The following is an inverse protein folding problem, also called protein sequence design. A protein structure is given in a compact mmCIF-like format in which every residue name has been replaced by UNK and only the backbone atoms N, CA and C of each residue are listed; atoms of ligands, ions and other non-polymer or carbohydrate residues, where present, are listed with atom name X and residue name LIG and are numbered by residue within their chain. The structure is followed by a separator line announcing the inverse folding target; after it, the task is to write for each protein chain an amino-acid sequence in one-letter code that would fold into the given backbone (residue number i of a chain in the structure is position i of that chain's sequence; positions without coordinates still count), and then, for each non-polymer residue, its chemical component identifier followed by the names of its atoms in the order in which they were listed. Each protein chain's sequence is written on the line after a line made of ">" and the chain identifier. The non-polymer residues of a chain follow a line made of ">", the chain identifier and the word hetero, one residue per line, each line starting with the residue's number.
data_IF_783300449008
#
_entry.id   IF_783300449008
#
_cell.length_a   1.000
_cell.length_b   1.000
_cell.length_c   1.000
_cell.angle_alpha   90.00
_cell.angle_beta   90.00
_cell.angle_gamma   90.00
#
_symmetry.space_group_name_H-M   'P 1'
#
loop_
_entity.id
_entity.type
_entity.pdbx_description
1 polymer ?
#
# COMPACT_ATOMS: atom_id res chain seq x y z
N UNK A 1 -28.71 27.59 23.58
CA UNK A 1 -28.58 27.30 22.16
C UNK A 1 -27.48 27.53 21.35
N UNK A 2 -26.27 28.14 21.95
CA UNK A 2 -25.23 27.85 21.17
C UNK A 2 -24.41 27.03 21.06
N UNK A 3 -24.56 26.02 22.04
CA UNK A 3 -24.09 24.55 21.96
C UNK A 3 -24.61 23.51 21.34
N UNK A 4 -25.69 23.37 20.82
CA UNK A 4 -26.44 22.80 20.08
C UNK A 4 -26.34 22.68 18.39
N UNK A 5 -26.07 24.07 18.20
CA UNK A 5 -25.08 24.23 17.10
C UNK A 5 -23.69 23.49 16.58
N UNK A 6 -22.62 23.26 17.56
CA UNK A 6 -21.66 22.88 17.88
C UNK A 6 -22.05 21.16 17.61
N UNK A 7 -22.68 20.82 18.34
CA UNK A 7 -22.99 19.19 18.23
C UNK A 7 -23.40 18.63 16.57
N UNK A 8 -24.39 19.60 16.07
CA UNK A 8 -24.74 19.43 14.81
C UNK A 8 -23.64 19.86 13.53
N UNK A 9 -22.77 20.22 13.97
CA UNK A 9 -21.50 21.01 13.24
C UNK A 9 -20.67 19.48 13.30
N UNK A 10 -20.28 18.76 14.21
CA UNK A 10 -19.50 17.84 14.38
C UNK A 10 -20.68 16.20 13.87
N UNK A 11 -21.82 16.31 13.80
CA UNK A 11 -22.33 15.17 12.85
C UNK A 11 -22.31 15.48 11.62
N UNK A 12 -22.13 16.94 10.79
CA UNK A 12 -22.07 16.87 9.49
C UNK A 12 -20.50 16.47 9.50
N UNK A 13 -19.50 16.20 10.11
CA UNK A 13 -18.15 16.66 9.83
C UNK A 13 -17.75 15.32 9.82
N UNK A 14 -18.49 14.25 11.04
CA UNK A 14 -18.48 12.76 11.19
C UNK A 14 -19.07 11.59 10.47
N UNK A 15 -19.85 12.17 9.63
CA UNK A 15 -20.90 11.35 8.66
C UNK A 15 -19.69 10.68 8.01
N UNK A 16 -18.79 9.22 8.58
CA UNK A 16 -18.22 8.42 7.30
C UNK A 16 -19.46 8.22 6.45
N UNK A 17 -18.94 8.91 5.10
CA UNK A 17 -18.96 9.18 3.55
C UNK A 17 -17.78 8.54 3.18
N UNK A 18 -17.73 7.57 2.77
CA UNK A 18 -16.70 6.96 1.61
C UNK A 18 -16.91 7.85 0.31
N UNK A 19 -15.67 8.50 -0.04
CA UNK A 19 -15.73 9.41 -0.94
C UNK A 19 -16.37 8.54 -2.50
N UNK A 20 -17.11 9.41 -2.97
CA UNK A 20 -17.94 9.31 -4.13
C UNK A 20 -17.01 8.50 -4.83
N UNK A 21 -18.25 7.01 -5.34
CA UNK A 21 -17.49 6.54 -7.00
C UNK A 21 -16.68 6.92 -7.83
N UNK A 22 -15.72 7.83 -8.26
CA UNK A 22 -15.00 7.81 -9.12
C UNK A 22 -13.67 7.96 -8.42
N UNK A 23 -12.92 7.62 -8.33
CA UNK A 23 -11.50 7.92 -8.07
C UNK A 23 -10.68 7.90 -9.42
N UNK A 24 -9.67 8.89 -9.41
CA UNK A 24 -9.36 9.31 -10.97
C UNK A 24 -7.78 8.30 -11.47
N UNK A 25 -7.43 8.21 -9.84
CA UNK A 25 -6.35 7.04 -9.82
C UNK A 25 -6.07 5.68 -8.52
N UNK A 26 -5.57 4.56 -8.97
CA UNK A 26 -5.44 3.78 -7.76
C UNK A 26 -4.63 4.57 -6.16
N UNK A 27 -4.14 5.56 -6.51
CA UNK A 27 -2.84 6.00 -5.75
C UNK A 27 -4.20 6.60 -4.48
N UNK A 28 -4.96 7.20 -5.53
CA UNK A 28 -6.42 8.19 -4.38
C UNK A 28 -7.02 7.29 -3.69
N UNK A 29 -7.50 5.98 -4.41
CA UNK A 29 -7.98 4.53 -3.62
C UNK A 29 -7.21 3.91 -2.42
N UNK A 30 -5.81 3.67 -2.60
CA UNK A 30 -4.74 3.70 -1.01
C UNK A 30 -5.23 4.25 -0.34
N UNK A 31 -4.77 5.91 -0.52
CA UNK A 31 -4.70 6.67 0.07
C UNK A 31 -6.15 7.05 1.23
N UNK A 32 -7.42 6.73 0.66
CA UNK A 32 -8.60 6.66 1.38
C UNK A 32 -8.58 4.93 2.42
N UNK A 33 -7.63 3.86 2.09
CA UNK A 33 -7.52 2.84 2.25
C UNK A 33 -6.85 3.20 3.27
N UNK A 34 -5.70 3.67 3.22
CA UNK A 34 -4.69 4.32 4.97
C UNK A 34 -5.33 4.91 6.08
N UNK A 35 -6.52 6.02 5.84
CA UNK A 35 -7.30 6.22 6.73
C UNK A 35 -7.32 5.49 7.84
N UNK A 36 -7.61 4.12 7.49
CA UNK A 36 -8.37 3.06 8.86
C UNK A 36 -7.31 2.21 8.12
N UNK A 37 -6.15 1.50 7.68
CA UNK A 37 -5.59 0.70 7.22
C UNK A 37 -3.55 0.57 7.03
N UNK A 38 -3.06 1.72 8.10
CA UNK A 38 -1.87 2.33 7.67
C UNK A 38 -1.45 0.70 8.39
N UNK A 39 -1.46 -0.44 8.97
CA UNK A 39 -0.51 -0.92 10.25
C UNK A 39 -0.66 -2.04 8.91
N UNK A 40 -1.44 -2.48 8.14
CA UNK A 40 -1.66 -3.28 7.14
C UNK A 40 -0.93 -3.18 5.96
N UNK A 41 -0.92 -1.61 5.52
CA UNK A 41 0.53 -1.24 4.47
C UNK A 41 1.55 -1.45 5.08
N UNK A 42 2.17 -0.74 6.24
CA UNK A 42 3.64 -1.19 6.81
C UNK A 42 3.62 -2.88 6.66
N UNK A 43 2.60 -3.68 7.31
CA UNK A 43 2.93 -5.05 6.97
C UNK A 43 3.28 -5.52 6.11
N UNK A 44 1.97 -5.31 4.92
CA UNK A 44 2.36 -5.66 3.78
C UNK A 44 3.64 -5.60 2.43
N UNK A 45 4.04 -3.93 2.92
CA UNK A 45 5.42 -3.14 2.87
C UNK A 45 6.88 -4.09 2.82
N UNK A 46 6.92 -4.84 3.98
CA UNK A 46 7.65 -5.54 4.68
C UNK A 46 7.64 -7.29 4.17
N UNK A 47 6.85 -7.43 3.18
CA UNK A 47 6.94 -9.01 2.54
C UNK A 47 7.48 -9.19 1.29
N UNK A 48 7.17 -9.91 1.02
CA UNK A 48 8.28 -10.27 -0.52
C UNK A 48 7.45 -9.89 -1.83
N UNK A 49 5.87 -9.64 -1.44
CA UNK A 49 4.99 -9.27 -2.77
C UNK A 49 4.87 -7.49 -2.58
N UNK A 50 5.36 -6.98 -1.60
CA UNK A 50 6.12 -5.92 -2.20
C UNK A 50 7.61 -5.54 -2.31
N UNK A 51 8.60 -6.05 -1.59
CA UNK A 51 9.69 -6.16 -1.74
C UNK A 51 10.31 -6.71 -2.99
N UNK A 52 9.72 -7.38 -3.47
CA UNK A 52 10.17 -8.20 -4.66
C UNK A 52 11.10 -9.35 -4.19
N UNK A 53 11.69 -9.26 -2.77
CA UNK A 53 12.78 -10.46 -2.20
C UNK A 53 12.20 -11.49 -1.78
N UNK A 54 13.28 -12.48 -1.45
CA UNK A 54 12.61 -13.82 -0.55
C UNK A 54 13.59 -13.38 0.64
N UNK A 55 13.25 -14.30 1.65
CA UNK A 55 13.98 -14.59 2.89
C UNK A 55 15.28 -15.03 1.94
N UNK A 56 16.19 -14.17 2.70
CA UNK A 56 18.08 -15.21 2.55
C UNK A 56 18.10 -16.54 3.38
N UNK A 57 17.77 -17.67 3.39
CA UNK A 57 17.96 -18.62 3.71
C UNK A 57 19.58 -18.35 4.36
N UNK A 58 20.21 -18.25 5.88
CA UNK A 58 21.26 -18.46 6.30
C UNK A 58 22.49 -17.76 6.07
N UNK A 59 22.93 -16.92 6.51
CA UNK A 59 23.82 -16.19 6.88
C UNK A 59 25.43 -16.43 6.14
N UNK A 60 25.34 -17.22 5.31
CA UNK A 60 26.41 -17.08 3.94
C UNK A 60 26.13 -15.45 3.22
N UNK A 61 27.33 -15.36 2.60
CA UNK A 61 27.00 -14.13 1.68
C UNK A 61 26.32 -14.34 0.55
N UNK A 62 25.20 -14.44 0.03
CA UNK A 62 24.08 -15.04 -0.74
C UNK A 62 23.03 -13.73 -0.90
N UNK A 63 23.18 -12.87 -1.80
CA UNK A 63 22.29 -12.06 -1.97
C UNK A 63 21.17 -12.16 -1.60
N UNK A 64 19.99 -11.38 -1.36
CA UNK A 64 18.36 -11.78 -0.94
C UNK A 64 18.38 -12.33 -2.68
N UNK A 65 17.61 -13.60 -2.86
CA UNK A 65 16.98 -13.43 -4.38
C UNK A 65 15.57 -13.39 -4.26
N UNK A 66 14.71 -12.48 -5.61
CA UNK A 66 13.15 -12.73 -5.90
C UNK A 66 13.14 -11.93 -6.92
N UNK A 67 12.05 -11.62 -7.56
CA UNK A 67 11.83 -11.05 -8.80
C UNK A 67 12.33 -10.05 -9.47
N UNK A 68 12.92 -9.29 -7.83
CA UNK A 68 13.60 -7.90 -8.23
C UNK A 68 15.48 -8.61 -9.34
N UNK A 69 15.69 -9.45 -9.15
CA UNK A 69 17.21 -9.84 -9.31
C UNK A 69 16.75 -11.40 -10.11
N UNK A 70 15.96 -11.96 -10.29
CA UNK A 70 15.84 -13.25 -10.87
C UNK A 70 16.04 -13.19 -12.38
N UNK A 71 17.24 -13.31 -13.04
CA UNK A 71 16.85 -14.01 -14.79
C UNK A 71 16.16 -15.05 -14.82
N UNK A 72 15.50 -15.02 -15.96
CA UNK A 72 14.84 -16.89 -16.33
C UNK A 72 14.67 -16.33 -18.04
N UNK A 73 14.22 -17.32 -18.60
CA UNK A 73 13.75 -17.77 -20.07
C UNK A 73 13.08 -17.04 -20.35
N UNK A 74 11.86 -16.61 -19.79
CA UNK A 74 10.87 -15.53 -20.35
C UNK A 74 11.25 -14.36 -21.05
N UNK A 75 10.95 -13.48 -20.18
CA UNK A 75 11.09 -11.84 -20.26
C UNK A 75 12.73 -11.57 -19.60
N UNK A 76 13.34 -12.32 -19.41
CA UNK A 76 14.98 -12.67 -19.26
C UNK A 76 15.09 -11.72 -17.75
N UNK A 77 15.05 -10.18 -17.64
CA UNK A 77 15.07 -9.93 -16.24
C UNK A 77 14.32 -8.51 -16.06
N UNK A 78 13.65 -8.32 -14.92
CA UNK A 78 12.90 -7.19 -14.43
C UNK A 78 13.53 -5.90 -14.72
N UNK A 79 14.53 -5.43 -15.02
CA UNK A 79 15.58 -4.08 -14.61
C UNK A 79 15.61 -4.04 -16.39
N UNK A 80 15.27 -4.50 -17.51
CA UNK A 80 15.18 -3.98 -18.73
C UNK A 80 13.96 -3.55 -19.32
N UNK A 81 13.04 -3.63 -18.14
CA UNK A 81 11.15 -4.09 -18.56
C UNK A 81 10.42 -3.70 -17.74
N UNK A 82 10.66 -2.82 -16.82
CA UNK A 82 9.65 -2.76 -15.58
C UNK A 82 9.87 -1.38 -15.93
N UNK A 83 9.04 -0.13 -15.26
CA UNK A 83 9.07 1.33 -15.99
C UNK A 83 10.21 2.05 -15.43
#
# INVERSE_FOLDING_TARGET
>A
MKSISLLILMLILHGNSFPKDHSETPQEVTETCLMCHEEAVEQIMKTRHWNWLGHNPDNTNLVSRGKQNLINNFCIAVPSNWP
#
